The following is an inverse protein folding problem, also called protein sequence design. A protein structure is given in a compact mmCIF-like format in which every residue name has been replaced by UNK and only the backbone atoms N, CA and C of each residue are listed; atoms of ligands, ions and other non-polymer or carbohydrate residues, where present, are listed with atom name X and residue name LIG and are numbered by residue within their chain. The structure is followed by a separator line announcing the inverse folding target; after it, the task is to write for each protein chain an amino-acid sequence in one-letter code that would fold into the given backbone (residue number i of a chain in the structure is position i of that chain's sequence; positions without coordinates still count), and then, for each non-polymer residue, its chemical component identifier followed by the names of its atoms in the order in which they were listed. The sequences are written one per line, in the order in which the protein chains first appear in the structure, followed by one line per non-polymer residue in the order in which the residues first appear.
data_IF_952304098326
#
_entry.id   IF_952304098326
#
_cell.length_a   1.000
_cell.length_b   1.000
_cell.length_c   1.000
_cell.angle_alpha   90.00
_cell.angle_beta   90.00
_cell.angle_gamma   90.00
#
_symmetry.space_group_name_H-M   'P 1'
#
loop_
_entity.id
_entity.type
_entity.pdbx_description
1 polymer ?
#
# COMPACT_ATOMS: atom_id res chain seq x y z
N UNK A 1 31.28 -20.89 -57.63
CA UNK A 1 30.69 -20.11 -56.95
C UNK A 1 29.36 -20.26 -57.08
N UNK A 2 28.66 -20.98 -56.54
CA UNK A 2 27.33 -21.52 -56.51
C UNK A 2 25.93 -21.33 -56.04
N UNK A 3 26.74 -20.84 -54.83
CA UNK A 3 25.38 -20.42 -53.53
C UNK A 3 25.00 -19.35 -53.10
N UNK A 4 25.69 -18.09 -53.64
CA UNK A 4 25.81 -16.81 -53.61
C UNK A 4 24.52 -16.34 -53.60
N UNK A 5 23.93 -16.51 -54.69
CA UNK A 5 22.41 -15.67 -54.73
C UNK A 5 21.15 -16.73 -54.07
N UNK A 6 21.49 -17.46 -53.61
CA UNK A 6 21.18 -18.50 -52.25
C UNK A 6 20.91 -17.81 -50.96
N UNK A 7 22.12 -17.17 -50.76
CA UNK A 7 22.16 -16.86 -49.49
C UNK A 7 21.30 -15.60 -48.82
N UNK A 8 21.56 -14.78 -50.48
CA UNK A 8 20.91 -13.10 -50.23
C UNK A 8 19.40 -13.72 -50.20
N UNK A 9 18.68 -14.59 -50.48
CA UNK A 9 17.38 -14.75 -50.28
C UNK A 9 17.04 -14.95 -49.09
N UNK A 10 17.87 -16.09 -48.26
CA UNK A 10 17.52 -16.43 -47.03
C UNK A 10 17.73 -15.07 -46.01
N UNK A 11 18.54 -14.25 -46.30
CA UNK A 11 18.51 -12.74 -45.26
C UNK A 11 17.48 -12.14 -45.90
N UNK A 12 16.93 -11.81 -46.79
CA UNK A 12 15.68 -10.79 -47.20
C UNK A 12 13.96 -11.39 -46.51
N UNK A 13 14.48 -13.01 -46.32
CA UNK A 13 13.09 -14.12 -46.12
C UNK A 13 13.29 -13.57 -44.45
N UNK A 14 14.76 -13.55 -43.73
CA UNK A 14 15.12 -13.38 -42.31
C UNK A 14 14.74 -12.48 -41.17
N UNK A 15 14.81 -11.26 -41.87
CA UNK A 15 14.62 -9.52 -41.29
C UNK A 15 13.35 -9.41 -41.90
N UNK A 16 12.31 -9.24 -41.73
CA UNK A 16 10.80 -8.68 -42.08
C UNK A 16 11.24 -7.35 -41.50
N UNK A 17 11.52 -6.26 -42.27
CA UNK A 17 11.79 -4.39 -41.86
C UNK A 17 10.64 -3.93 -41.61
N UNK A 18 9.24 -4.47 -41.63
CA UNK A 18 8.47 -3.89 -41.23
C UNK A 18 8.09 -4.26 -39.54
N UNK A 19 8.27 -3.06 -38.68
CA UNK A 19 7.35 -3.50 -37.54
C UNK A 19 6.13 -4.05 -37.35
N UNK A 20 5.72 -5.31 -36.97
CA UNK A 20 4.78 -5.69 -36.65
C UNK A 20 3.67 -4.43 -36.01
N UNK A 21 2.91 -4.40 -36.98
CA UNK A 21 1.81 -3.64 -37.05
C UNK A 21 1.55 -3.94 -35.24
N UNK A 22 1.57 -2.80 -33.89
CA UNK A 22 0.76 -3.32 -32.91
C UNK A 22 -0.10 -4.51 -33.03
N UNK A 23 0.00 -5.65 -32.64
CA UNK A 23 -1.28 -6.39 -32.45
C UNK A 23 -1.96 -6.75 -31.03
N UNK A 24 -1.58 -5.95 -31.15
CA UNK A 24 -2.15 -5.39 -29.34
C UNK A 24 -3.58 -5.33 -29.48
N UNK A 25 -4.71 -5.78 -28.98
CA UNK A 25 -5.90 -5.57 -29.14
C UNK A 25 -6.50 -4.35 -28.91
N UNK A 26 -7.14 -3.43 -29.28
CA UNK A 26 -8.26 -2.33 -28.84
C UNK A 26 -9.13 -2.36 -27.69
N UNK A 27 -9.14 -2.54 -26.83
CA UNK A 27 -9.65 -2.56 -25.55
C UNK A 27 -10.25 -1.37 -24.75
N UNK A 28 -10.92 -0.90 -23.64
CA UNK A 28 -11.13 0.08 -22.96
C UNK A 28 -10.26 0.75 -22.40
N UNK A 29 -9.94 1.58 -22.04
CA UNK A 29 -9.42 1.86 -20.39
C UNK A 29 -10.25 1.33 -19.70
N UNK A 30 -9.07 1.35 -18.48
CA UNK A 30 -10.16 1.07 -17.38
C UNK A 30 -10.90 2.32 -16.76
N UNK A 31 -10.97 3.13 -16.98
CA UNK A 31 -11.57 4.46 -16.24
C UNK A 31 -12.83 4.59 -17.38
N UNK A 32 -12.85 4.01 -18.42
CA UNK A 32 -13.95 4.06 -19.39
C UNK A 32 -14.75 3.14 -18.71
N UNK A 33 -14.32 1.36 -18.50
CA UNK A 33 -15.06 0.53 -17.95
C UNK A 33 -15.46 0.77 -16.96
N UNK A 34 -14.99 1.42 -16.06
CA UNK A 34 -15.77 1.17 -14.36
C UNK A 34 -16.66 2.71 -14.93
N UNK A 35 -16.92 3.21 -16.01
CA UNK A 35 -18.52 3.90 -16.00
C UNK A 35 -19.61 3.46 -16.60
N UNK A 36 -19.44 2.43 -16.51
CA UNK A 36 -20.34 1.37 -17.11
C UNK A 36 -21.39 0.85 -15.67
N UNK A 37 -22.80 1.67 -15.48
CA UNK A 37 -23.07 1.64 -13.86
C UNK A 37 -23.74 0.08 -14.13
N UNK A 38 -24.06 -0.67 -14.88
CA UNK A 38 -24.64 -1.29 -15.75
C UNK A 38 -24.35 -2.75 -15.10
N UNK A 39 -22.44 -2.80 -14.74
CA UNK A 39 -21.55 -3.53 -14.29
C UNK A 39 -20.63 -3.47 -13.07
N UNK A 40 -20.74 -2.08 -12.95
CA UNK A 40 -19.85 -1.39 -11.92
C UNK A 40 -20.44 -0.89 -11.18
N UNK A 41 -20.97 -0.70 -9.54
CA UNK A 41 -21.48 0.28 -8.77
C UNK A 41 -20.37 0.75 -7.78
N UNK A 42 -19.61 2.13 -8.08
CA UNK A 42 -19.16 2.73 -7.32
C UNK A 42 -19.72 2.82 -5.58
N UNK A 43 -18.70 1.66 -5.06
CA UNK A 43 -18.62 2.47 -3.33
C UNK A 43 -18.11 3.62 -3.06
N UNK A 44 -16.40 3.86 -3.67
CA UNK A 44 -16.15 4.71 -2.38
C UNK A 44 -14.64 4.97 -4.21
N UNK A 45 -14.23 6.54 -4.65
CA UNK A 45 -13.06 7.24 -5.33
C UNK A 45 -12.44 6.62 -4.15
N UNK A 46 -10.66 7.52 -4.75
CA UNK A 46 -9.52 7.78 -3.38
C UNK A 46 -9.41 9.25 -3.45
N UNK A 47 -10.80 10.04 -4.01
CA UNK A 47 -10.48 11.05 -3.76
C UNK A 47 -10.28 11.88 -2.18
N UNK A 48 -9.07 12.45 -1.75
CA UNK A 48 -8.99 12.55 -0.70
C UNK A 48 -8.21 11.83 0.34
N UNK A 49 -8.27 10.75 -0.46
CA UNK A 49 -7.98 9.13 0.28
C UNK A 49 -6.26 8.70 -0.28
N UNK A 50 -5.55 8.54 0.72
CA UNK A 50 -4.29 7.91 0.88
C UNK A 50 -4.12 6.17 0.67
N UNK A 51 -5.46 5.26 1.88
CA UNK A 51 -5.49 4.63 1.50
C UNK A 51 -7.12 3.87 1.49
N UNK A 52 -7.15 2.86 1.08
CA UNK A 52 -8.40 2.35 1.73
C UNK A 52 -7.62 0.64 2.68
N UNK A 53 -8.11 0.32 3.29
CA UNK A 53 -7.92 -0.94 4.53
C UNK A 53 -9.20 -1.24 4.66
N UNK A 54 -9.15 -2.57 4.34
CA UNK A 54 -10.60 -3.82 4.70
C UNK A 54 -10.50 -4.42 5.97
N UNK A 55 -11.50 -4.29 6.58
CA UNK A 55 -11.93 -5.23 7.63
C UNK A 55 -11.98 -6.26 7.58
N UNK A 56 -12.09 -7.16 8.48
CA UNK A 56 -12.36 -8.49 8.48
C UNK A 56 -13.99 -8.68 8.36
N UNK A 57 -14.88 -7.46 8.90
CA UNK A 57 -16.10 -7.51 8.52
C UNK A 57 -16.85 -7.34 7.18
N UNK A 58 -15.91 -7.08 6.56
CA UNK A 58 -16.85 -6.60 4.98
C UNK A 58 -16.85 -4.89 5.28
N UNK A 59 -16.20 -4.25 6.20
CA UNK A 59 -16.05 -2.67 6.01
C UNK A 59 -15.08 -2.26 5.96
N UNK A 60 -14.48 -0.91 5.53
CA UNK A 60 -13.90 -0.39 4.69
C UNK A 60 -13.54 1.03 5.68
N UNK A 61 -12.09 1.07 6.21
CA UNK A 61 -10.92 2.28 6.45
C UNK A 61 -10.75 2.79 5.47
N UNK A 62 -11.35 4.31 5.30
CA UNK A 62 -11.11 5.28 4.42
C UNK A 62 -9.85 6.16 5.00
N UNK A 63 -8.31 5.84 4.69
CA UNK A 63 -7.35 6.78 5.29
C UNK A 63 -7.32 8.31 4.49
N UNK A 64 -7.93 8.84 5.23
CA UNK A 64 -7.38 10.90 4.43
C UNK A 64 -6.18 10.78 4.00
N UNK A 65 -6.12 11.52 2.91
CA UNK A 65 -4.53 12.06 2.76
C UNK A 65 -4.06 13.58 3.04
N UNK A 66 -5.09 14.00 3.75
CA UNK A 66 -4.87 15.51 4.17
C UNK A 66 -4.91 14.90 5.51
N UNK A 67 -4.34 15.13 7.06
CA UNK A 67 -3.82 15.90 8.03
C UNK A 67 -5.28 16.43 8.67
N UNK A 68 -5.84 16.92 8.72
CA UNK A 68 -6.80 18.36 9.19
C UNK A 68 -8.74 16.91 8.24
N UNK A 69 -8.29 15.84 7.82
CA UNK A 69 -9.34 15.34 6.95
C UNK A 69 -9.29 14.12 8.44
N UNK A 70 -10.91 13.56 8.94
CA UNK A 70 -10.89 12.43 9.56
C UNK A 70 -10.69 11.28 8.96
N UNK A 71 -10.17 10.18 9.62
CA UNK A 71 -10.18 8.62 9.11
C UNK A 71 -12.00 8.33 9.59
N UNK A 72 -12.36 7.56 8.32
CA UNK A 72 -13.59 7.11 8.24
C UNK A 72 -13.64 5.56 8.37
N UNK A 73 -15.01 4.76 9.02
CA UNK A 73 -15.23 3.40 8.40
C UNK A 73 -16.19 3.45 8.16
N UNK A 74 -16.30 3.38 6.76
CA UNK A 74 -17.90 2.68 6.17
C UNK A 74 -17.76 1.35 6.11
N UNK A 75 -19.40 1.05 6.13
CA UNK A 75 -19.99 -0.08 5.46
C UNK A 75 -19.88 0.05 4.03
N UNK A 76 -20.30 -1.50 3.13
CA UNK A 76 -20.56 -1.41 1.65
C UNK A 76 -21.96 -0.36 1.33
N UNK A 77 -22.86 0.04 2.13
CA UNK A 77 -23.97 0.80 1.95
C UNK A 77 -23.13 2.64 2.18
N UNK A 78 -21.99 2.64 2.42
CA UNK A 78 -21.56 4.26 2.98
C UNK A 78 -22.06 4.69 4.30
N UNK A 79 -22.73 3.72 5.02
CA UNK A 79 -23.15 4.14 6.37
C UNK A 79 -21.74 4.35 7.37
N UNK A 80 -21.65 5.38 7.84
CA UNK A 80 -20.04 5.77 8.69
C UNK A 80 -20.34 4.79 9.88
N UNK A 81 -19.34 4.44 10.61
CA UNK A 81 -19.41 3.58 11.74
C UNK A 81 -18.17 4.36 12.86
N UNK A 82 -17.71 4.33 11.92
CA UNK A 82 -16.39 4.98 13.05
C UNK A 82 -15.80 6.80 11.95
N UNK A 83 -15.75 7.63 12.57
CA UNK A 83 -14.99 8.88 12.31
C UNK A 83 -14.02 9.72 13.42
N UNK A 84 -13.12 9.90 12.94
CA UNK A 84 -11.50 10.72 13.78
C UNK A 84 -11.02 11.36 13.49
N UNK A 85 -10.24 12.74 13.47
CA UNK A 85 -9.32 13.25 13.48
C UNK A 85 -8.11 12.57 14.48
N UNK A 86 -7.16 12.00 13.34
CA UNK A 86 -5.85 11.74 14.23
C UNK A 86 -4.52 12.34 13.89
N UNK A 87 -4.15 12.44 14.75
CA UNK A 87 -2.62 13.18 14.98
C UNK A 87 -1.43 12.53 14.18
N UNK A 88 -1.14 12.95 12.74
CA UNK A 88 -0.27 12.61 11.65
C UNK A 88 1.06 12.24 12.49
N UNK A 89 1.74 13.13 13.46
CA UNK A 89 2.90 12.55 14.59
C UNK A 89 2.72 11.52 15.69
N UNK A 90 1.57 11.08 15.50
CA UNK A 90 1.62 9.96 16.50
C UNK A 90 1.01 8.47 15.27
N UNK A 91 1.47 7.02 15.63
CA UNK A 91 1.10 5.72 15.29
C UNK A 91 -0.31 5.49 14.80
N UNK A 92 -0.90 5.09 14.11
CA UNK A 92 -2.48 4.49 13.70
C UNK A 92 -2.07 3.25 13.49
N UNK A 93 -2.10 2.21 14.31
CA UNK A 93 -2.45 1.18 14.16
C UNK A 93 -3.53 0.31 14.16
N UNK A 94 -3.73 -0.82 13.32
CA UNK A 94 -4.83 -1.72 13.24
C UNK A 94 -4.26 -3.18 13.05
N UNK A 95 -4.75 -4.07 14.46
CA UNK A 95 -4.55 -5.08 14.71
C UNK A 95 -4.80 -6.30 14.05
N UNK A 96 -4.85 -7.53 14.04
CA UNK A 96 -5.28 -8.77 13.50
C UNK A 96 -6.76 -8.67 14.43
N UNK A 97 -7.47 -8.09 15.09
CA UNK A 97 -8.99 -8.40 15.36
C UNK A 97 -9.72 -6.67 15.24
N UNK A 98 -8.77 -5.61 14.10
CA UNK A 98 -9.29 -4.80 13.95
C UNK A 98 -9.89 -3.89 14.68
N UNK A 99 -8.89 -3.77 15.71
CA UNK A 99 -9.24 -2.79 16.92
C UNK A 99 -8.11 -1.81 15.91
N UNK A 100 -8.76 -0.36 16.66
CA UNK A 100 -7.76 0.96 16.16
C UNK A 100 -6.77 1.23 17.28
N UNK A 101 -5.85 1.50 17.32
CA UNK A 101 -5.22 2.21 18.01
C UNK A 101 -4.30 3.84 17.72
N UNK A 102 -4.56 4.70 17.79
CA UNK A 102 -4.39 6.06 17.58
C UNK A 102 -5.03 7.00 18.42
N UNK A 103 -3.98 8.24 18.30
CA UNK A 103 -4.33 9.16 19.28
C UNK A 103 -3.74 8.51 20.72
N UNK A 104 -2.85 8.22 20.96
CA UNK A 104 -2.86 7.22 22.41
C UNK A 104 -4.08 6.57 22.95
N UNK A 105 -4.84 6.13 21.83
CA UNK A 105 -6.30 4.92 22.37
C UNK A 105 -6.42 4.01 21.72
N UNK A 106 -6.81 3.08 22.10
CA UNK A 106 -7.47 2.04 21.77
C UNK A 106 -8.87 2.20 21.74
N UNK A 107 -9.69 2.09 20.79
CA UNK A 107 -10.93 1.78 20.00
C UNK A 107 -11.45 0.34 19.80
N UNK A 108 -11.80 0.08 20.45
CA UNK A 108 -12.46 -1.81 20.45
C UNK A 108 -13.24 -1.82 19.29
N UNK A 109 -12.80 -3.06 18.44
CA UNK A 109 -13.81 -3.52 17.38
C UNK A 109 -14.53 -4.44 17.95
N UNK A 110 -16.15 -4.37 17.20
CA UNK A 110 -16.59 -4.22 16.01
C UNK A 110 -17.09 -2.63 16.03
N UNK A 111 -17.53 -1.90 17.03
CA UNK A 111 -18.59 -0.89 17.14
C UNK A 111 -17.73 0.27 17.33
N UNK A 112 -16.57 0.41 17.74
CA UNK A 112 -15.69 1.28 18.36
C UNK A 112 -16.33 2.37 18.89
N UNK A 113 -16.88 1.56 19.98
CA UNK A 113 -17.81 2.61 21.02
C UNK A 113 -16.82 2.77 22.32
N UNK A 114 -16.51 1.63 22.53
CA UNK A 114 -15.60 1.12 23.77
C UNK A 114 -14.25 1.85 23.26
N UNK A 115 -13.83 2.85 24.43
CA UNK A 115 -12.20 3.49 23.92
C UNK A 115 -11.19 3.21 25.57
N UNK A 116 -10.37 3.02 25.55
CA UNK A 116 -9.52 3.16 26.75
C UNK A 116 -8.11 3.70 26.32
N UNK A 117 -7.21 4.59 27.60
CA UNK A 117 -5.86 5.10 27.16
C UNK A 117 -4.91 3.85 26.84
N UNK A 118 -4.39 3.97 25.55
CA UNK A 118 -3.33 3.17 25.34
C UNK A 118 -1.49 3.70 25.23
N UNK A 119 -0.85 3.10 25.80
CA UNK A 119 0.47 3.23 26.03
C UNK A 119 0.93 3.31 24.53
N UNK A 120 2.05 4.06 24.22
CA UNK A 120 2.77 4.04 22.88
C UNK A 120 3.68 4.52 22.88
N UNK A 121 4.97 4.02 22.59
CA UNK A 121 6.22 3.57 22.81
C UNK A 121 7.04 4.55 21.04
N UNK A 122 7.25 5.15 21.00
CA UNK A 122 7.91 5.90 19.85
C UNK A 122 9.41 5.53 19.80
N UNK A 123 10.46 4.47 19.70
CA UNK A 123 11.76 4.76 20.05
C UNK A 123 12.54 5.35 19.27
N UNK A 124 12.39 5.91 18.05
CA UNK A 124 13.38 7.15 17.28
C UNK A 124 12.94 8.53 18.23
N UNK A 125 11.56 9.01 18.78
CA UNK A 125 11.35 9.72 19.16
C UNK A 125 11.95 10.19 20.70
N UNK A 126 12.01 8.65 21.31
CA UNK A 126 12.76 8.65 22.52
C UNK A 126 14.28 8.44 22.63
N UNK A 127 14.98 8.46 21.54
CA UNK A 127 16.16 8.82 21.44
C UNK A 127 16.62 9.94 21.00
N UNK A 128 16.05 10.75 20.27
CA UNK A 128 15.52 11.68 19.38
C UNK A 128 15.85 12.92 21.16
N UNK A 129 14.32 12.69 21.41
CA UNK A 129 14.59 13.70 22.69
C UNK A 129 15.53 13.83 23.80
N UNK A 130 16.01 12.11 24.15
CA UNK A 130 17.30 11.75 24.48
C UNK A 130 18.65 12.39 23.90
N UNK A 131 18.57 12.40 22.46
CA UNK A 131 20.05 13.21 22.05
C UNK A 131 19.82 14.79 22.34
N UNK A 132 18.26 15.21 22.71
CA UNK A 132 18.42 16.78 22.32
C UNK A 132 18.82 17.55 24.32
N UNK A 133 18.20 16.17 25.36
CA UNK A 133 19.02 16.20 26.20
C UNK A 133 20.69 16.22 27.01
N UNK A 134 21.31 15.95 25.97
CA UNK A 134 22.80 15.50 25.84
C UNK A 134 23.43 16.27 24.69
N UNK A 135 22.65 17.21 24.29
CA UNK A 135 23.91 17.93 23.55
C UNK A 135 24.61 18.72 23.94
N UNK A 136 24.89 19.29 24.79
CA UNK A 136 25.70 19.62 25.63
C UNK A 136 27.14 18.82 26.72
N UNK A 137 27.03 17.56 25.96
CA UNK A 137 28.09 16.66 26.22
C UNK A 137 29.15 16.59 25.01
N UNK A 138 29.84 16.08 24.88
CA UNK A 138 30.86 15.57 23.82
C UNK A 138 30.39 14.64 22.66
N UNK A 139 30.79 14.40 22.24
CA UNK A 139 29.95 13.57 21.07
C UNK A 139 30.60 11.79 21.75
N UNK A 140 31.50 11.61 22.26
CA UNK A 140 32.09 10.00 23.14
C UNK A 140 30.97 9.93 24.02
N UNK A 141 30.59 11.08 24.57
CA UNK A 141 29.75 10.80 25.94
C UNK A 141 28.11 10.53 25.37
N UNK A 142 28.08 11.53 24.79
CA UNK A 142 26.89 11.42 24.01
C UNK A 142 26.23 10.10 23.40
N UNK A 143 27.23 9.72 23.06
CA UNK A 143 26.94 7.98 22.23
C UNK A 143 26.59 6.49 23.10
N UNK A 144 27.96 6.89 24.13
CA UNK A 144 27.62 6.38 25.21
C UNK A 144 26.34 6.33 25.80
N UNK A 145 26.07 7.46 26.09
CA UNK A 145 24.77 7.65 26.61
C UNK A 145 23.38 7.26 25.97
N UNK A 146 23.45 7.69 25.10
CA UNK A 146 22.31 7.31 23.44
C UNK A 146 22.37 5.61 23.22
N UNK A 147 23.45 4.83 23.79
CA UNK A 147 23.28 3.40 23.42
C UNK A 147 22.57 2.63 24.90
N UNK A 148 23.20 3.57 25.56
CA UNK A 148 22.58 2.99 27.15
C UNK A 148 21.07 2.77 26.95
N UNK A 149 21.25 3.87 26.94
CA UNK A 149 19.34 4.40 27.05
C UNK A 149 18.45 3.58 25.89
N UNK A 150 19.12 3.45 24.66
CA UNK A 150 18.27 2.33 23.81
C UNK A 150 18.24 1.10 24.23
N UNK A 151 19.42 0.58 24.86
CA UNK A 151 19.04 -0.66 25.58
C UNK A 151 18.39 -0.76 26.94
N UNK A 152 18.11 0.44 27.75
CA UNK A 152 17.02 0.45 28.73
C UNK A 152 15.49 0.57 28.31
N UNK A 153 15.46 1.45 27.17
CA UNK A 153 14.34 1.37 26.33
C UNK A 153 13.48 0.23 25.87
N UNK A 154 14.66 -0.55 25.24
CA UNK A 154 14.36 -1.74 24.34
C UNK A 154 14.10 -3.15 25.16
N UNK A 155 14.80 -3.34 26.10
CA UNK A 155 14.66 -4.16 27.50
C UNK A 155 13.34 -4.70 27.58
N UNK A 156 12.04 -3.62 28.14
CA UNK A 156 10.85 -3.89 28.65
C UNK A 156 10.15 -4.69 27.37
N UNK A 157 10.73 -4.42 26.07
CA UNK A 157 9.90 -5.30 25.01
C UNK A 157 10.51 -7.04 24.39
N UNK A 158 11.60 -7.08 25.73
CA UNK A 158 12.04 -8.22 24.31
C UNK A 158 12.93 -7.73 22.91
N UNK A 159 13.54 -6.47 23.06
CA UNK A 159 14.03 -5.76 21.50
C UNK A 159 15.07 -5.74 22.11
N UNK A 160 16.45 -5.79 20.70
CA UNK A 160 17.96 -5.25 20.84
C UNK A 160 17.94 -4.11 20.22
N UNK A 161 18.84 -3.34 20.26
CA UNK A 161 19.33 -2.57 19.24
C UNK A 161 19.94 -2.65 17.77
N UNK A 162 19.52 -2.06 16.63
CA UNK A 162 19.74 -2.23 15.58
C UNK A 162 21.04 -2.42 15.42
N UNK A 163 21.65 -3.69 14.39
CA UNK A 163 22.59 -3.66 13.96
C UNK A 163 22.99 -3.05 12.63
N UNK A 164 24.09 -2.02 12.94
CA UNK A 164 24.18 -0.70 12.14
C UNK A 164 24.41 -2.04 10.70
N UNK A 165 23.05 -1.82 10.07
CA UNK A 165 23.64 -2.44 8.42
C UNK A 165 22.86 -1.44 7.47
N UNK A 166 23.73 -0.93 6.90
CA UNK A 166 22.92 0.31 5.67
C UNK A 166 22.20 -0.59 4.99
N UNK A 167 21.93 -1.82 4.74
CA UNK A 167 21.56 -2.36 3.38
C UNK A 167 20.24 -3.19 4.60
N UNK A 168 19.51 -3.68 5.20
CA UNK A 168 18.80 -4.63 5.71
C UNK A 168 18.22 -3.80 7.06
N UNK A 169 17.29 -2.58 7.01
CA UNK A 169 16.27 -2.33 8.40
C UNK A 169 15.30 -2.77 8.48
N UNK A 170 14.51 -3.58 7.63
CA UNK A 170 13.65 -4.54 7.52
C UNK A 170 13.82 -5.44 8.81
N UNK A 171 14.93 -5.80 8.95
CA UNK A 171 15.21 -6.82 10.24
C UNK A 171 15.20 -5.90 11.49
N UNK A 172 14.94 -4.93 11.60
CA UNK A 172 14.81 -4.33 12.77
C UNK A 172 13.72 -3.32 12.41
N UNK A 173 12.38 -3.57 12.13
CA UNK A 173 11.08 -2.84 11.96
C UNK A 173 10.33 -3.28 13.05
N UNK A 174 9.81 -2.35 13.81
CA UNK A 174 8.51 -3.01 15.27
C UNK A 174 7.69 -1.88 14.81
N UNK A 175 6.57 -2.64 14.52
CA UNK A 175 5.12 -1.92 14.80
C UNK A 175 3.77 -3.09 14.97
N UNK A 176 4.12 -3.02 16.46
CA UNK A 176 2.86 -4.11 17.17
C UNK A 176 3.05 -3.74 18.42
N UNK A 177 2.14 -4.41 19.27
CA UNK A 177 1.35 -4.26 20.33
C UNK A 177 2.30 -5.28 21.39
N UNK A 178 3.36 -4.97 22.44
CA UNK A 178 3.84 -5.71 23.05
C UNK A 178 3.83 -5.60 24.70
N UNK A 179 3.07 -6.07 25.22
CA UNK A 179 3.01 -6.17 26.92
C UNK A 179 1.76 -4.96 27.49
N UNK A 180 1.06 -4.70 26.71
CA UNK A 180 0.07 -3.77 26.41
C UNK A 180 0.21 -2.40 26.02
N UNK A 181 1.53 -2.53 25.16
CA UNK A 181 1.94 -1.31 24.96
C UNK A 181 2.43 -1.05 23.14
N UNK A 182 2.14 -0.03 22.21
CA UNK A 182 2.53 -0.52 20.66
C UNK A 182 3.70 0.47 20.65
N UNK A 183 4.66 -0.80 20.61
CA UNK A 183 5.97 -0.37 20.18
C UNK A 183 6.04 0.11 18.61
N UNK A 184 6.72 1.26 18.18
CA UNK A 184 7.02 2.00 17.23
C UNK A 184 8.44 2.26 16.96
N UNK A 185 9.36 1.07 16.22
CA UNK A 185 10.51 1.59 15.46
C UNK A 185 10.61 1.20 14.37
N UNK A 186 10.42 2.38 13.50
CA UNK A 186 10.62 2.49 11.81
C UNK A 186 9.99 3.77 11.64
N UNK A 187 10.12 4.52 10.18
CA UNK A 187 9.79 6.21 9.98
C UNK A 187 8.23 5.60 9.52
N UNK A 188 7.67 4.57 9.44
CA UNK A 188 6.07 4.55 8.76
C UNK A 188 5.45 4.94 10.17
N UNK A 189 4.44 6.18 10.30
CA UNK A 189 3.56 5.77 11.28
C UNK A 189 2.30 5.08 11.15
N UNK A 190 2.17 4.78 10.26
CA UNK A 190 0.44 3.90 9.76
C UNK A 190 1.17 2.12 9.62
N UNK A 191 0.12 1.16 10.14
CA UNK A 191 0.17 0.01 9.64
C UNK A 191 -1.46 -0.72 10.31
N UNK A 192 -1.48 -1.90 9.17
CA UNK A 192 -2.42 -2.66 9.36
C UNK A 192 -1.92 -3.64 9.07
N UNK A 193 -2.31 -5.00 10.33
CA UNK A 193 -2.15 -6.45 10.12
C UNK A 193 -3.03 -7.15 9.79
N UNK A 194 -4.11 -6.19 8.91
CA UNK A 194 -5.54 -7.09 8.30
C UNK A 194 -4.97 -7.44 6.94
N UNK A 195 -5.01 -8.83 6.56
CA UNK A 195 -4.63 -9.62 5.71
C UNK A 195 -5.84 -10.27 4.67
N UNK A 196 -6.71 -9.26 4.06
CA UNK A 196 -8.18 -9.82 3.43
C UNK A 196 -7.63 -9.86 2.00
N UNK A 197 -7.81 -11.39 1.49
CA UNK A 197 -7.39 -12.00 0.43
C UNK A 197 -7.93 -11.07 -0.77
N UNK A 198 -6.89 -10.98 -1.44
CA UNK A 198 -7.17 -9.98 -2.78
C UNK A 198 -7.03 -11.05 -4.14
N UNK A 199 -8.06 -11.59 -4.88
CA UNK A 199 -7.60 -11.81 -6.13
C UNK A 199 -6.99 -10.87 -7.27
N UNK A 200 -5.68 -11.54 -7.97
CA UNK A 200 -5.39 -10.82 -9.18
C UNK A 200 -6.37 -11.16 -10.48
N UNK A 201 -6.64 -10.34 -11.42
CA UNK A 201 -7.35 -10.39 -12.62
C UNK A 201 -6.02 -10.81 -13.76
N UNK A 202 -6.63 -11.61 -14.45
CA UNK A 202 -5.65 -12.46 -15.05
C UNK A 202 -5.74 -11.89 -16.52
N UNK A 203 -3.89 -11.27 -17.21
CA UNK A 203 -3.73 -10.46 -18.12
C UNK A 203 -4.30 -11.91 -19.05
N UNK A 204 -4.43 -10.92 -20.10
CA UNK A 204 -4.85 -12.05 -21.42
C UNK A 204 -3.78 -11.66 -22.81
N UNK A 205 -3.24 -10.43 -22.71
CA UNK A 205 -2.05 -10.58 -23.58
C UNK A 205 -0.65 -9.45 -22.82
N UNK A 206 0.64 -9.33 -23.44
CA UNK A 206 1.47 -9.10 -22.94
C UNK A 206 1.83 -7.31 -22.47
N UNK A 207 2.49 -7.41 -21.79
CA UNK A 207 2.86 -5.45 -21.25
C UNK A 207 3.03 -4.67 -22.20
N UNK A 208 2.60 -3.21 -22.97
CA UNK A 208 3.31 -2.83 -23.81
C UNK A 208 4.09 -1.55 -23.30
N UNK A 209 5.33 -1.53 -23.96
CA UNK A 209 5.74 0.20 -23.53
C UNK A 209 5.32 0.98 -24.45
N UNK A 210 4.73 1.83 -23.78
CA UNK A 210 4.01 3.36 -24.43
C UNK A 210 4.74 4.58 -24.05
N UNK A 211 5.84 4.53 -23.48
CA UNK A 211 6.51 5.54 -23.05
C UNK A 211 8.01 5.34 -22.18
N UNK A 212 8.46 6.82 -21.58
CA UNK A 212 9.22 6.28 -20.63
C UNK A 212 9.39 7.77 -20.10
N UNK A 213 9.36 6.95 -18.30
CA UNK A 213 8.92 8.27 -18.08
C UNK A 213 10.53 9.04 -17.34
N UNK A 214 10.65 10.39 -17.49
CA UNK A 214 11.74 11.17 -17.12
C UNK A 214 11.99 11.41 -15.72
N UNK A 215 12.35 10.71 -14.84
CA UNK A 215 12.20 10.59 -13.71
C UNK A 215 14.17 11.33 -13.02
N UNK A 216 14.27 10.87 -11.76
CA UNK A 216 16.11 11.30 -11.51
C UNK A 216 16.70 9.93 -12.04
N UNK A 217 15.93 8.74 -12.32
CA UNK A 217 16.22 7.46 -13.10
C UNK A 217 14.85 7.35 -14.12
N UNK A 218 15.44 7.05 -15.14
CA UNK A 218 14.30 6.79 -16.25
C UNK A 218 13.71 5.47 -16.03
N UNK A 219 12.59 5.59 -15.78
CA UNK A 219 11.69 4.32 -15.99
C UNK A 219 10.57 4.20 -17.33
N UNK A 220 10.36 3.31 -17.35
CA UNK A 220 9.42 2.29 -18.59
C UNK A 220 8.08 2.66 -18.17
N UNK A 221 7.38 3.16 -19.10
CA UNK A 221 5.82 2.96 -18.73
C UNK A 221 5.10 2.28 -19.58
N UNK A 222 4.01 0.87 -19.09
CA UNK A 222 3.48 0.11 -20.13
C UNK A 222 2.63 0.30 -20.14
N UNK A 223 1.61 -0.26 -20.94
CA UNK A 223 -0.06 -0.90 -20.84
C UNK A 223 0.55 -2.35 -20.56
N UNK A 224 -0.61 -2.38 -19.18
CA UNK A 224 -1.54 -4.01 -19.38
C UNK A 224 -2.92 -4.19 -19.62
N UNK A 225 -2.90 -5.63 -19.76
CA UNK A 225 -4.11 -6.20 -20.29
C UNK A 225 -4.98 -7.23 -19.52
N UNK A 226 -6.03 -6.52 -19.16
CA UNK A 226 -6.56 -7.45 -18.12
C UNK A 226 -8.23 -8.08 -18.62
N UNK A 227 -8.32 -9.67 -18.12
CA UNK A 227 -9.77 -10.00 -18.83
C UNK A 227 -10.06 -10.37 -16.91
N UNK A 228 -11.67 -10.13 -17.27
CA UNK A 228 -12.96 -10.17 -16.43
C UNK A 228 -14.03 -10.18 -16.31
N UNK A 229 -14.18 -11.83 -16.43
CA UNK A 229 -15.20 -12.75 -16.77
C UNK A 229 -15.72 -12.29 -18.24
N UNK A 230 -15.05 -12.35 -19.30
CA UNK A 230 -15.02 -11.76 -20.58
C UNK A 230 -14.88 -10.13 -21.13
N UNK A 231 -14.83 -9.60 -20.11
CA UNK A 231 -15.00 -8.06 -20.35
C UNK A 231 -12.93 -7.60 -20.26
N UNK A 232 -12.81 -7.56 -21.17
CA UNK A 232 -11.23 -6.90 -21.57
C UNK A 232 -10.94 -5.24 -21.51
N UNK A 233 -10.08 -5.41 -20.84
CA UNK A 233 -9.51 -3.67 -20.54
C UNK A 233 -7.76 -3.82 -20.73
N UNK A 234 -7.41 -2.34 -20.53
CA UNK A 234 -6.20 -1.90 -20.27
C UNK A 234 -5.91 -0.71 -19.51
N UNK A 235 -4.90 -0.84 -18.68
CA UNK A 235 -4.58 -0.30 -17.48
C UNK A 235 -3.15 0.34 -17.80
N UNK A 236 -2.55 1.25 -16.86
CA UNK A 236 -1.44 1.89 -16.59
C UNK A 236 -0.70 0.46 -16.09
N UNK A 237 0.27 -0.36 -15.84
CA UNK A 237 0.47 -1.72 -15.39
C UNK A 237 1.38 -1.37 -14.32
N UNK A 238 1.12 -0.25 -13.50
CA UNK A 238 1.35 -0.14 -11.86
C UNK A 238 0.02 0.50 -11.24
N UNK A 239 -0.59 0.15 -11.61
CA UNK A 239 -2.51 0.38 -11.41
C UNK A 239 -2.96 -0.99 -10.57
N UNK A 240 -2.37 -2.46 -11.41
CA UNK A 240 -2.61 -3.88 -10.84
C UNK A 240 -3.79 -3.97 -9.69
N UNK A 241 -4.75 -3.57 -10.78
CA UNK A 241 -6.18 -3.77 -10.47
C UNK A 241 -6.73 -5.23 -9.69
N UNK A 242 -7.24 -5.34 -8.90
CA UNK A 242 -7.76 -6.93 -8.11
C UNK A 242 -9.14 -6.66 -8.02
N UNK A 243 -9.66 -8.03 -7.24
CA UNK A 243 -10.75 -8.60 -6.69
C UNK A 243 -10.76 -8.83 -5.60
N UNK A 244 -12.20 -8.47 -4.99
CA UNK A 244 -11.89 -8.50 -3.11
C UNK A 244 -12.86 -9.11 -2.98
N UNK A 245 -13.60 -10.08 -2.01
CA UNK A 245 -14.92 -10.29 -1.81
C UNK A 245 -15.16 -9.44 -0.86
N UNK A 246 -16.27 -8.90 -0.44
CA UNK A 246 -16.71 -8.52 0.57
C UNK A 246 -18.62 -8.91 0.62
N UNK A 247 -18.79 -9.42 2.12
CA UNK A 247 -20.51 -9.94 2.56
C UNK A 247 -20.37 -10.56 0.66
N UNK A 248 -19.22 -11.88 0.82
CA UNK A 248 -19.77 -12.90 -0.56
C UNK A 248 -20.18 -11.88 -1.62
N UNK A 249 -20.09 -11.00 -2.05
CA UNK A 249 -19.66 -10.34 -3.61
C UNK A 249 -18.90 -10.01 -3.55
N UNK A 250 -17.96 -9.77 -4.84
CA UNK A 250 -17.28 -9.77 -5.97
C UNK A 250 -16.79 -8.10 -5.99
N UNK A 251 -15.79 -7.60 -5.72
CA UNK A 251 -15.46 -6.05 -5.83
C UNK A 251 -14.24 -5.66 -6.70
N UNK A 252 -14.42 -4.78 -7.46
CA UNK A 252 -13.48 -4.68 -8.06
C UNK A 252 -12.60 -3.16 -7.48
N UNK A 253 -11.29 -3.22 -7.09
CA UNK A 253 -10.53 -2.38 -6.15
C UNK A 253 -9.37 -2.41 -7.08
N UNK A 254 -9.20 -1.08 -7.56
CA UNK A 254 -8.36 -0.16 -8.15
C UNK A 254 -7.81 1.16 -7.56
N UNK A 255 -6.32 0.73 -7.45
CA UNK A 255 -5.26 1.80 -6.70
C UNK A 255 -5.55 2.68 -7.47
N UNK A 256 -5.61 3.97 -6.58
CA UNK A 256 -5.92 5.33 -7.84
C UNK A 256 -7.53 5.29 -8.00
N UNK A 257 -8.28 4.33 -8.44
CA UNK A 257 -9.49 5.08 -8.81
C UNK A 257 -10.51 4.57 -7.72
N UNK A 258 -10.42 3.64 -6.86
CA UNK A 258 -11.40 3.52 -5.61
C UNK A 258 -12.02 1.84 -5.71
N UNK A 259 -12.59 1.70 -4.73
CA UNK A 259 -13.78 0.48 -5.00
C UNK A 259 -15.31 0.57 -5.50
N UNK A 260 -15.78 -0.68 -6.59
CA UNK A 260 -16.53 -1.25 -7.07
C UNK A 260 -17.06 -1.99 -6.93
N UNK A 261 -18.78 -2.50 -6.60
CA UNK A 261 -19.17 -3.74 -6.58
C UNK A 261 -19.49 -4.39 -8.25
N UNK A 262 -19.08 -5.55 -8.55
CA UNK A 262 -19.16 -5.98 -9.93
C UNK A 262 -20.65 -6.62 -9.57
N UNK A 263 -21.49 -6.69 -10.80
CA UNK A 263 -22.81 -6.58 -11.06
C UNK A 263 -23.39 -8.24 -11.91
N UNK A 264 -22.06 -8.17 -12.33
CA UNK A 264 -22.39 -9.32 -13.54
C UNK A 264 -21.30 -10.67 -13.11
#
# INVERSE_FOLDING_TARGET
MRYLPFFVLLVFLGCNPIPKKDKHPDVPQLIELLKDESKFRKVTDMTGLSSLVFLNDDRILLKPSNSNSPVKIIDVDKNIVFEKIYDWEQPFYIDTQGNLYLNRKKFFYPDYKKQEDFKTVVITDSLRRKSEELKDLNDSLQMKALNRYELEILQPYGLKPCPYTIVNTERCDVFKVINQTLVVRQTDLFKSELDIPKTEIPKFDDDVLIGWHNGKLPSPDYLAYYELKKQRFKCDDMTMPKIITLKDKPYFFAPGLGLYQILF
#
